data_IF_366282282321
#
_entry.id   IF_366282282321
#
_cell.length_a   1.000
_cell.length_b   1.000
_cell.length_c   1.000
_cell.angle_alpha   90.00
_cell.angle_beta   90.00
_cell.angle_gamma   90.00
#
_symmetry.space_group_name_H-M   'P 1'
#
loop_
_entity.id
_entity.type
_entity.pdbx_description
1 polymer ?
#
# COMPACT_ATOMS: atom_id res chain seq x y z
N UNK A 1 -62.63 11.87 -39.63
CA UNK A 1 -61.86 12.69 -38.31
C UNK A 1 -61.83 11.97 -37.25
N UNK A 2 -60.38 11.51 -37.10
CA UNK A 2 -59.66 10.50 -35.90
C UNK A 2 -59.43 11.20 -34.63
N UNK A 3 -59.92 10.24 -34.08
CA UNK A 3 -59.82 10.21 -32.64
C UNK A 3 -58.75 10.21 -31.80
N UNK A 4 -58.92 9.76 -30.61
CA UNK A 4 -57.81 8.94 -29.55
C UNK A 4 -56.69 10.29 -28.43
N UNK A 5 -56.93 11.11 -27.53
CA UNK A 5 -56.52 10.30 -25.81
C UNK A 5 -55.25 10.09 -26.01
N UNK A 6 -54.09 10.29 -24.57
CA UNK A 6 -54.55 11.14 -23.60
C UNK A 6 -53.72 11.56 -23.03
N UNK A 7 -53.94 12.44 -22.26
CA UNK A 7 -53.37 12.64 -21.04
C UNK A 7 -51.81 12.89 -20.64
N UNK A 8 -50.66 14.19 -20.26
CA UNK A 8 -49.55 14.78 -20.25
C UNK A 8 -49.99 15.01 -18.32
N UNK A 9 -49.21 15.27 -17.86
CA UNK A 9 -48.48 16.20 -16.41
C UNK A 9 -49.08 15.26 -15.09
N UNK A 10 -48.77 14.35 -14.44
CA UNK A 10 -48.10 14.39 -13.07
C UNK A 10 -46.88 13.37 -12.80
N UNK A 11 -45.76 14.42 -13.10
CA UNK A 11 -44.57 14.93 -12.63
C UNK A 11 -44.02 13.92 -11.53
N UNK A 12 -42.95 12.93 -11.19
CA UNK A 12 -43.11 12.44 -10.12
C UNK A 12 -41.61 13.10 -9.47
N UNK A 13 -41.31 13.08 -8.44
CA UNK A 13 -40.35 13.22 -7.51
C UNK A 13 -38.91 13.12 -7.78
N UNK A 14 -37.73 14.18 -7.95
CA UNK A 14 -36.34 13.92 -7.79
C UNK A 14 -36.14 13.28 -7.32
N UNK A 15 -35.48 11.30 -7.18
CA UNK A 15 -34.71 11.02 -5.96
C UNK A 15 -33.65 11.27 -6.22
N UNK A 16 -32.89 11.80 -5.38
CA UNK A 16 -31.71 12.03 -5.43
C UNK A 16 -30.43 10.71 -5.59
N UNK A 17 -29.84 10.23 -6.64
CA UNK A 17 -29.20 9.29 -7.20
C UNK A 17 -27.81 9.68 -6.64
N UNK A 18 -27.27 9.63 -5.75
CA UNK A 18 -25.93 9.56 -5.59
C UNK A 18 -25.14 9.41 -6.43
N UNK A 19 -24.72 10.43 -7.53
CA UNK A 19 -23.27 10.26 -8.19
C UNK A 19 -22.03 9.89 -8.00
N UNK A 20 -22.57 8.63 -7.16
CA UNK A 20 -21.14 8.02 -6.66
C UNK A 20 -20.59 6.75 -7.41
N UNK A 21 -20.26 7.03 -8.59
CA UNK A 21 -19.39 5.95 -9.47
C UNK A 21 -19.43 4.68 -9.02
N UNK A 22 -20.64 3.97 -9.84
CA UNK A 22 -20.03 2.79 -9.99
C UNK A 22 -18.80 2.88 -10.92
N UNK A 23 -17.68 2.38 -10.37
CA UNK A 23 -16.41 2.80 -11.26
C UNK A 23 -16.08 1.56 -12.05
N UNK A 24 -16.56 2.17 -13.27
CA UNK A 24 -16.46 1.47 -14.45
C UNK A 24 -14.63 0.13 -14.51
N UNK A 25 -15.72 -1.19 -14.62
CA UNK A 25 -14.50 -2.16 -14.31
C UNK A 25 -13.51 -1.61 -15.41
N UNK A 26 -14.25 -0.79 -16.61
CA UNK A 26 -13.10 -0.41 -18.11
C UNK A 26 -12.13 0.35 -17.52
N UNK A 27 -12.05 0.95 -15.88
CA UNK A 27 -11.27 2.11 -15.59
C UNK A 27 -9.96 1.98 -15.20
N UNK A 28 -10.00 0.50 -14.40
CA UNK A 28 -8.91 -0.44 -14.23
C UNK A 28 -7.31 -0.66 -14.55
N UNK A 29 -7.60 -0.47 -16.16
CA UNK A 29 -6.45 -0.49 -16.73
C UNK A 29 -5.60 0.61 -16.84
N UNK A 30 -5.36 1.40 -16.26
CA UNK A 30 -4.71 2.90 -16.00
C UNK A 30 -4.25 2.94 -14.68
N UNK A 31 -4.69 2.18 -14.06
CA UNK A 31 -3.74 2.54 -12.49
C UNK A 31 -2.36 1.77 -13.02
N UNK A 32 -1.33 2.54 -12.54
CA UNK A 32 0.33 1.91 -12.54
C UNK A 32 0.41 0.62 -13.03
N UNK A 33 0.88 0.17 -13.95
CA UNK A 33 0.86 -0.97 -14.57
C UNK A 33 2.45 -1.57 -13.83
N UNK A 34 1.79 -2.51 -12.72
CA UNK A 34 3.18 -3.25 -12.16
C UNK A 34 3.76 -2.73 -10.69
N UNK A 35 2.76 -1.98 -10.03
CA UNK A 35 3.18 -2.12 -8.73
C UNK A 35 1.91 -2.13 -7.86
N UNK A 36 2.14 -2.92 -7.11
CA UNK A 36 1.12 -3.76 -5.99
C UNK A 36 1.70 -3.49 -4.98
N UNK A 37 0.23 -3.68 -3.90
CA UNK A 37 0.75 -3.56 -2.81
C UNK A 37 0.89 -4.60 -1.99
N UNK A 38 1.89 -4.49 -1.14
CA UNK A 38 2.48 -5.44 -0.19
C UNK A 38 1.69 -6.89 0.42
N UNK A 39 0.56 -6.22 0.72
CA UNK A 39 -0.53 -6.98 1.13
C UNK A 39 -1.50 -8.08 0.38
N UNK A 40 -1.89 -7.16 -1.08
CA UNK A 40 -2.25 -7.96 -2.48
C UNK A 40 -1.33 -8.56 -2.62
N UNK A 41 0.13 -8.44 -3.02
CA UNK A 41 1.19 -9.24 -3.67
C UNK A 41 1.68 -10.76 -1.83
N UNK A 42 1.04 -10.31 -1.51
CA UNK A 42 1.07 -11.27 -0.52
C UNK A 42 0.27 -12.55 -1.04
N UNK A 43 -0.83 -12.22 -0.82
CA UNK A 43 -2.29 -13.13 -1.15
C UNK A 43 -1.79 -13.84 -2.40
N UNK A 44 -0.61 -13.22 -3.57
CA UNK A 44 -0.74 -14.52 -4.62
C UNK A 44 0.60 -15.24 -4.06
N UNK A 45 1.39 -15.30 -2.89
CA UNK A 45 2.67 -15.50 -2.83
C UNK A 45 3.91 -14.95 -2.59
N UNK A 46 3.35 -13.79 -3.15
CA UNK A 46 4.92 -13.09 -3.44
C UNK A 46 5.06 -11.98 -2.07
N UNK A 47 6.09 -12.54 -1.46
CA UNK A 47 6.30 -11.49 -0.28
C UNK A 47 8.06 -11.75 0.48
N UNK A 48 8.62 -10.98 0.65
CA UNK A 48 9.67 -11.35 1.31
C UNK A 48 9.90 -12.31 2.73
N UNK A 49 10.91 -12.96 2.57
CA UNK A 49 10.45 -13.90 3.67
C UNK A 49 12.10 -14.12 4.26
N UNK A 50 12.91 -13.76 3.92
CA UNK A 50 14.28 -13.85 4.39
C UNK A 50 15.48 -12.50 4.24
N UNK A 51 15.90 -11.69 5.06
CA UNK A 51 17.34 -10.59 4.79
C UNK A 51 18.23 -11.46 5.35
N UNK A 52 19.44 -11.52 4.68
CA UNK A 52 21.03 -11.76 4.63
C UNK A 52 21.54 -10.46 5.08
N UNK A 53 22.04 -10.55 6.25
CA UNK A 53 23.63 -9.87 6.14
C UNK A 53 24.79 -10.05 5.33
N UNK A 54 24.97 -9.22 4.43
CA UNK A 54 26.00 -9.05 3.73
C UNK A 54 27.15 -8.60 4.52
N UNK A 55 27.08 -7.61 4.59
CA UNK A 55 27.94 -6.75 5.73
C UNK A 55 27.18 -5.89 7.28
N UNK A 56 27.76 -7.45 8.09
CA UNK A 56 27.32 -7.15 9.29
C UNK A 56 27.32 -5.61 9.88
N UNK A 57 26.40 -5.12 11.05
CA UNK A 57 26.75 -3.92 11.46
C UNK A 57 28.57 -4.15 12.51
N UNK A 58 28.63 -3.04 12.96
CA UNK A 58 30.20 -3.14 13.88
C UNK A 58 29.63 -3.76 15.48
N UNK A 59 30.38 -4.63 15.87
CA UNK A 59 30.17 -5.10 17.06
C UNK A 59 30.76 -4.30 18.17
N UNK A 60 31.40 -2.99 17.69
CA UNK A 60 31.20 -2.04 19.03
C UNK A 60 31.48 -0.55 18.00
N UNK A 61 30.34 0.01 18.71
CA UNK A 61 30.78 1.41 17.87
C UNK A 61 30.48 2.67 18.98
N UNK A 62 30.98 3.43 18.56
CA UNK A 62 30.81 5.07 19.25
C UNK A 62 29.70 5.68 19.29
N UNK A 63 29.02 6.09 20.39
CA UNK A 63 26.79 6.56 20.05
C UNK A 63 27.08 7.60 19.03
N UNK A 64 28.35 8.59 19.15
CA UNK A 64 28.17 10.23 18.24
C UNK A 64 28.88 9.30 16.84
N UNK A 65 29.11 8.10 16.14
CA UNK A 65 29.37 7.80 15.08
C UNK A 65 28.53 7.61 14.27
N UNK A 66 28.28 7.09 13.08
CA UNK A 66 27.01 6.56 12.67
C UNK A 66 28.04 4.89 11.76
N UNK A 67 26.93 4.54 11.51
CA UNK A 67 27.57 2.57 11.30
C UNK A 67 26.22 2.63 10.17
N UNK A 68 26.85 1.42 9.51
CA UNK A 68 25.73 1.02 8.07
C UNK A 68 26.57 -0.80 8.28
N UNK A 69 25.39 -1.22 7.46
CA UNK A 69 24.74 -2.56 6.92
C UNK A 69 24.32 -2.81 5.86
N UNK A 70 24.86 -3.87 5.45
CA UNK A 70 23.93 -4.04 3.79
C UNK A 70 23.53 -5.37 4.04
N UNK A 71 22.08 -5.53 3.70
CA UNK A 71 21.28 -6.58 3.24
C UNK A 71 21.47 -6.63 2.09
N UNK A 72 20.65 -8.51 1.70
CA UNK A 72 20.11 -9.05 0.57
C UNK A 72 19.22 -9.56 0.88
N UNK A 73 17.38 -9.40 0.39
CA UNK A 73 16.50 -9.92 0.75
C UNK A 73 15.80 -10.90 -0.51
N UNK A 74 15.62 -12.06 0.01
CA UNK A 74 14.81 -13.25 -0.32
C UNK A 74 13.27 -13.36 -0.55
N UNK A 75 12.94 -14.14 -1.41
CA UNK A 75 11.76 -14.01 -1.31
C UNK A 75 11.35 -15.77 -0.73
N UNK A 76 9.91 -16.09 -0.53
CA UNK A 76 9.64 -17.14 0.05
C UNK A 76 10.50 -18.63 -0.89
N UNK A 77 10.44 -18.60 -1.85
CA UNK A 77 11.65 -19.56 -2.98
C UNK A 77 12.40 -19.24 -2.86
N UNK A 78 13.42 -18.45 -1.68
CA UNK A 78 15.02 -18.19 -1.50
C UNK A 78 15.45 -17.89 -2.71
N UNK A 79 14.45 -17.03 -3.98
CA UNK A 79 15.19 -15.89 -5.07
C UNK A 79 15.57 -14.84 -4.42
N UNK A 80 16.84 -14.13 -4.55
CA UNK A 80 17.01 -12.52 -4.33
C UNK A 80 15.35 -11.75 -4.98
N UNK A 81 15.47 -10.81 -4.30
CA UNK A 81 14.78 -9.68 -4.57
C UNK A 81 15.45 -8.49 -5.09
N UNK A 82 14.89 -8.08 -5.99
CA UNK A 82 15.85 -6.41 -6.27
C UNK A 82 14.99 -5.31 -6.12
N UNK A 83 15.85 -4.46 -5.54
CA UNK A 83 15.33 -3.18 -4.38
C UNK A 83 15.42 -1.91 -6.02
N UNK A 84 14.01 -1.60 -6.66
CA UNK A 84 14.26 -0.52 -7.24
C UNK A 84 14.44 0.74 -6.69
N UNK A 85 13.49 1.15 -5.69
CA UNK A 85 13.47 2.29 -4.78
C UNK A 85 13.41 2.23 -2.79
N UNK A 86 14.20 3.23 -2.71
CA UNK A 86 14.25 2.81 -1.25
C UNK A 86 13.75 4.83 -0.68
N UNK A 87 13.22 4.79 0.31
CA UNK A 87 12.89 6.06 1.06
C UNK A 87 12.66 5.79 2.63
N UNK A 88 13.75 7.03 3.29
CA UNK A 88 13.31 7.28 5.10
C UNK A 88 11.61 7.62 4.86
N UNK A 89 11.04 6.75 5.60
CA UNK A 89 9.50 7.45 5.88
C UNK A 89 9.35 8.38 7.23
N UNK A 90 9.94 7.91 8.39
CA UNK A 90 10.19 8.40 9.83
C UNK A 90 10.42 7.19 11.21
N UNK A 91 10.47 8.26 12.12
CA UNK A 91 10.84 7.00 13.01
C UNK A 91 9.84 6.23 13.93
N UNK A 92 9.65 5.52 14.48
CA UNK A 92 9.21 4.77 15.32
C UNK A 92 8.44 5.59 16.59
N UNK A 93 8.16 6.41 17.04
CA UNK A 93 7.50 7.34 18.15
C UNK A 93 6.15 7.58 18.20
N UNK A 94 5.54 7.43 19.69
CA UNK A 94 4.67 8.39 19.70
C UNK A 94 3.45 7.38 19.25
N UNK A 95 2.07 7.30 18.73
CA UNK A 95 1.64 6.55 18.27
C UNK A 95 1.29 5.43 17.13
N UNK A 96 2.81 4.96 16.99
CA UNK A 96 3.52 3.93 16.03
C UNK A 96 4.41 3.28 16.98
N UNK A 97 4.47 3.35 17.92
CA UNK A 97 4.76 2.34 18.83
C UNK A 97 3.74 1.28 18.71
N UNK A 98 5.00 0.04 18.81
CA UNK A 98 3.61 -1.43 19.13
C UNK A 98 3.84 -1.32 20.62
N UNK A 99 2.77 -1.18 21.29
CA UNK A 99 2.23 -1.29 22.36
C UNK A 99 2.15 -0.07 22.75
N UNK A 100 1.88 0.13 24.34
CA UNK A 100 1.53 1.09 25.01
C UNK A 100 3.21 1.68 25.81
N UNK A 101 4.51 0.97 24.93
CA UNK A 101 5.81 1.23 25.68
C UNK A 101 6.69 2.68 25.09
N UNK A 102 7.18 3.44 25.84
CA UNK A 102 7.65 4.41 25.22
C UNK A 102 9.08 4.32 24.96
N UNK A 103 9.44 3.51 23.92
CA UNK A 103 10.98 3.46 23.67
C UNK A 103 11.99 4.35 22.48
N UNK A 104 11.26 4.88 21.71
CA UNK A 104 11.44 5.50 20.86
C UNK A 104 12.68 5.18 20.00
N UNK A 105 12.48 3.85 19.32
CA UNK A 105 13.45 2.81 19.25
C UNK A 105 13.06 2.57 17.69
N UNK A 106 13.40 3.04 16.85
CA UNK A 106 13.18 1.90 15.60
C UNK A 106 12.96 2.84 14.33
N UNK A 107 13.09 2.55 12.87
CA UNK A 107 12.90 3.58 11.78
C UNK A 107 11.85 2.45 10.72
N UNK A 108 10.58 3.41 9.91
CA UNK A 108 10.15 3.03 9.26
C UNK A 108 10.58 2.81 7.53
#
# INVERSE_FOLDING_TARGET
>A
MFGIQDTLGRGPALKEKSLGAEMDSVRSWVRNVGVVDANVAAQSGVALSRAHFEKQPPSNLRKSNFFHFVLALYDRQGQPVEIERTAFVDFVENDKEQGNEKTNNGTH
#
